data_IF_016595345901
#
_entry.id   IF_016595345901
#
_cell.length_a   1.000
_cell.length_b   1.000
_cell.length_c   1.000
_cell.angle_alpha   90.00
_cell.angle_beta   90.00
_cell.angle_gamma   90.00
#
_symmetry.space_group_name_H-M   'P 1'
#
loop_
_entity.id
_entity.type
_entity.pdbx_description
1 polymer ?
#
# COMPACT_ATOMS: atom_id res chain seq x y z
N UNK A 1 -34.04 45.41 -35.27
CA UNK A 1 -33.49 44.38 -34.80
C UNK A 1 -32.43 43.07 -35.14
N UNK A 2 -31.39 44.14 -35.39
CA UNK A 2 -30.55 43.58 -35.46
C UNK A 2 -28.89 43.31 -34.96
N UNK A 3 -29.11 44.03 -33.77
CA UNK A 3 -27.79 43.98 -33.06
C UNK A 3 -28.04 43.00 -31.71
N UNK A 4 -28.98 42.01 -31.71
CA UNK A 4 -28.97 41.31 -30.67
C UNK A 4 -28.69 39.81 -31.12
N UNK A 5 -28.45 39.91 -32.44
CA UNK A 5 -28.04 37.95 -33.06
C UNK A 5 -26.25 37.95 -33.13
N UNK A 6 -25.67 39.35 -33.07
CA UNK A 6 -24.05 39.84 -32.97
C UNK A 6 -23.82 39.44 -31.74
N UNK A 7 -24.33 40.27 -30.58
CA UNK A 7 -23.80 39.65 -29.08
C UNK A 7 -24.04 38.43 -28.92
N UNK A 8 -25.09 37.51 -29.39
CA UNK A 8 -25.19 36.07 -28.83
C UNK A 8 -23.88 35.07 -29.26
N UNK A 9 -23.38 35.44 -30.73
CA UNK A 9 -22.46 34.86 -31.24
C UNK A 9 -21.14 35.33 -31.08
N UNK A 10 -20.53 36.68 -30.28
CA UNK A 10 -19.54 37.46 -29.53
C UNK A 10 -19.28 36.24 -28.38
N UNK A 11 -20.65 35.80 -27.54
CA UNK A 11 -20.28 35.67 -26.25
C UNK A 11 -19.93 33.95 -26.24
N UNK A 12 -20.71 33.33 -27.14
CA UNK A 12 -20.52 32.36 -27.81
C UNK A 12 -18.92 31.91 -28.08
N UNK A 13 -18.43 32.41 -28.80
CA UNK A 13 -16.86 32.22 -28.96
C UNK A 13 -16.35 32.64 -28.08
N UNK A 14 -16.61 33.69 -27.21
CA UNK A 14 -15.36 33.95 -25.91
C UNK A 14 -15.48 32.59 -25.39
N UNK A 15 -17.01 32.22 -24.52
CA UNK A 15 -16.86 31.07 -23.85
C UNK A 15 -16.60 29.33 -24.43
N UNK A 16 -16.79 29.51 -25.79
CA UNK A 16 -15.38 28.65 -26.18
C UNK A 16 -14.01 28.69 -26.20
N UNK A 17 -13.07 29.59 -26.13
CA UNK A 17 -11.93 30.13 -26.34
C UNK A 17 -12.09 30.01 -24.66
N UNK A 18 -12.72 30.27 -24.18
CA UNK A 18 -12.20 29.96 -22.68
C UNK A 18 -12.05 28.60 -21.98
N UNK A 19 -12.98 27.50 -22.38
CA UNK A 19 -13.41 26.55 -22.18
C UNK A 19 -12.29 25.86 -22.94
N UNK A 20 -11.58 25.96 -23.91
CA UNK A 20 -10.39 25.67 -24.98
C UNK A 20 -9.14 25.78 -23.98
N UNK A 21 -9.27 26.86 -23.22
CA UNK A 21 -8.17 27.57 -22.23
C UNK A 21 -8.06 26.44 -21.16
N UNK A 22 -9.24 26.63 -20.51
CA UNK A 22 -9.25 25.64 -19.45
C UNK A 22 -9.03 24.57 -19.79
N UNK A 23 -9.22 23.84 -20.46
CA UNK A 23 -8.57 22.50 -21.11
C UNK A 23 -7.30 21.93 -21.75
N UNK A 24 -6.66 22.68 -21.64
CA UNK A 24 -5.48 23.19 -22.17
C UNK A 24 -4.43 23.42 -21.22
N UNK A 25 -4.82 24.24 -19.85
CA UNK A 25 -4.16 24.25 -18.60
C UNK A 25 -4.60 23.18 -17.80
N UNK A 26 -5.63 22.56 -17.90
CA UNK A 26 -6.16 20.97 -17.15
C UNK A 26 -4.78 19.73 -17.80
N UNK A 27 -4.78 19.55 -18.73
CA UNK A 27 -3.62 19.03 -19.53
C UNK A 27 -2.01 18.94 -19.50
N UNK A 28 -2.12 20.50 -19.08
CA UNK A 28 -0.72 21.02 -18.76
C UNK A 28 -0.66 20.66 -17.20
N UNK A 29 -1.21 21.00 -16.32
CA UNK A 29 -1.15 20.43 -14.54
C UNK A 29 -1.20 19.09 -15.02
N UNK A 30 -1.70 18.66 -15.46
CA UNK A 30 -1.54 16.59 -15.32
C UNK A 30 -0.68 16.24 -15.95
N UNK A 31 -0.05 16.89 -17.13
CA UNK A 31 1.49 16.37 -17.58
C UNK A 31 2.75 16.62 -16.41
N UNK A 32 2.63 18.02 -15.62
CA UNK A 32 3.33 18.42 -14.32
C UNK A 32 3.04 17.25 -12.90
N UNK A 33 1.92 17.70 -12.86
CA UNK A 33 1.80 16.78 -11.78
C UNK A 33 2.24 15.25 -11.99
N UNK A 34 1.99 14.04 -13.39
CA UNK A 34 2.92 13.48 -13.51
C UNK A 34 4.07 13.37 -13.70
N UNK A 35 4.75 14.25 -14.33
CA UNK A 35 6.26 14.40 -13.85
C UNK A 35 7.02 14.64 -12.49
N UNK A 36 5.97 15.36 -11.57
CA UNK A 36 6.36 15.64 -10.22
C UNK A 36 5.98 14.57 -9.40
N UNK A 37 5.04 13.57 -9.81
CA UNK A 37 5.07 11.93 -9.36
C UNK A 37 6.39 11.43 -9.49
N UNK A 38 7.05 11.22 -10.62
CA UNK A 38 7.80 10.49 -11.22
C UNK A 38 9.14 11.17 -10.41
N UNK A 39 9.46 12.25 -10.49
CA UNK A 39 10.94 12.44 -9.56
C UNK A 39 10.30 12.52 -8.35
N UNK A 40 9.06 12.69 -7.56
CA UNK A 40 9.47 11.91 -5.60
C UNK A 40 9.54 10.25 -5.92
N UNK A 41 9.15 10.10 -6.96
CA UNK A 41 9.07 8.17 -6.83
C UNK A 41 10.65 7.87 -7.07
N UNK A 42 11.24 9.05 -7.58
CA UNK A 42 12.60 8.11 -8.54
C UNK A 42 13.81 8.95 -6.94
N UNK A 43 13.35 9.59 -6.40
CA UNK A 43 14.00 10.12 -5.34
C UNK A 43 13.81 9.55 -3.80
N UNK A 44 12.83 8.75 -3.73
CA UNK A 44 12.16 7.50 -2.61
C UNK A 44 13.37 6.67 -3.10
N UNK A 45 13.78 5.67 -4.34
CA UNK A 45 13.96 4.95 -4.73
C UNK A 45 15.57 5.37 -4.66
N UNK A 46 16.03 6.35 -4.94
CA UNK A 46 17.71 6.69 -4.99
C UNK A 46 18.01 6.76 -3.09
N UNK A 47 16.77 7.07 -2.15
CA UNK A 47 17.08 7.36 -0.75
C UNK A 47 16.88 6.03 -0.38
N UNK A 48 16.29 4.92 -0.57
CA UNK A 48 16.32 3.25 -0.77
C UNK A 48 17.85 2.69 -1.28
N UNK A 49 18.06 2.95 -2.27
CA UNK A 49 19.21 2.79 -2.56
C UNK A 49 20.38 2.78 -2.67
N UNK A 50 20.54 4.58 -1.80
CA UNK A 50 21.36 4.85 -0.94
C UNK A 50 21.72 4.28 0.59
N UNK A 51 20.78 3.83 1.16
CA UNK A 51 19.88 3.07 2.33
C UNK A 51 20.56 1.33 1.96
N UNK A 52 20.15 1.14 1.07
CA UNK A 52 21.07 -0.54 0.82
C UNK A 52 22.14 -0.71 0.13
N UNK A 53 22.96 0.15 -0.22
CA UNK A 53 24.13 0.24 -0.58
C UNK A 53 24.89 0.47 0.58
N UNK A 54 24.25 1.68 1.61
CA UNK A 54 25.41 1.63 2.96
C UNK A 54 25.05 0.36 3.86
N UNK A 55 23.97 -0.15 3.87
CA UNK A 55 24.17 -1.76 4.44
C UNK A 55 25.01 -2.92 4.26
N UNK A 56 24.97 -2.77 2.34
CA UNK A 56 25.72 -3.69 1.48
C UNK A 56 27.23 -3.34 1.78
N UNK A 57 27.81 -2.04 1.82
CA UNK A 57 29.28 -1.74 2.02
C UNK A 57 29.49 -1.89 3.55
N UNK A 58 28.68 -2.29 3.95
CA UNK A 58 28.57 -2.29 5.75
C UNK A 58 29.16 -3.54 5.95
N UNK A 59 28.16 -4.91 5.23
CA UNK A 59 28.12 -6.02 5.51
C UNK A 59 29.42 -6.63 4.50
N UNK A 60 29.58 -6.04 3.39
CA UNK A 60 31.13 -6.46 2.43
C UNK A 60 31.91 -6.20 3.42
N UNK A 61 32.42 -5.00 4.25
CA UNK A 61 33.65 -4.65 4.66
C UNK A 61 33.56 -5.34 5.71
N UNK A 62 32.50 -5.78 6.91
CA UNK A 62 32.65 -6.97 7.59
C UNK A 62 32.67 -8.50 7.11
N UNK A 63 32.44 -8.98 6.04
CA UNK A 63 32.69 -9.91 5.16
C UNK A 63 34.67 -10.04 4.68
N UNK A 64 35.06 -8.28 4.51
CA UNK A 64 36.22 -8.68 4.07
C UNK A 64 37.17 -8.47 5.15
N UNK A 65 36.61 -8.13 6.45
CA UNK A 65 37.56 -7.94 7.72
C UNK A 65 37.59 -9.23 8.45
N UNK A 66 36.70 -10.23 8.54
CA UNK A 66 36.63 -11.44 8.55
C UNK A 66 37.24 -12.73 7.30
N UNK A 67 37.61 -12.31 6.23
CA UNK A 67 38.22 -13.62 5.34
C UNK A 67 39.09 -12.98 5.44
N UNK A 68 40.26 -12.44 5.50
CA UNK A 68 41.81 -12.07 6.23
C UNK A 68 42.29 -11.97 7.36
N UNK A 69 41.80 -12.48 8.20
CA UNK A 69 43.11 -13.16 9.04
C UNK A 69 43.44 -14.14 9.09
N UNK A 70 44.88 -14.23 8.95
CA UNK A 70 46.03 -14.73 8.80
C UNK A 70 46.02 -15.18 10.02
N UNK A 71 46.50 -16.39 10.41
CA UNK A 71 47.00 -17.47 11.50
C UNK A 71 47.95 -17.21 12.19
N UNK A 72 48.84 -16.35 11.77
CA UNK A 72 49.54 -15.61 12.36
C UNK A 72 49.72 -14.20 13.09
N UNK A 73 48.23 -13.34 12.96
CA UNK A 73 47.89 -11.83 13.27
C UNK A 73 47.02 -12.39 14.58
N UNK A 74 45.83 -13.94 14.72
CA UNK A 74 45.33 -14.26 15.59
C UNK A 74 46.64 -14.13 16.74
N UNK A 75 47.50 -15.17 16.31
CA UNK A 75 48.41 -15.21 18.10
C UNK A 75 49.58 -13.94 18.06
N UNK A 76 49.52 -13.08 17.10
CA UNK A 76 50.34 -11.87 17.80
C UNK A 76 49.70 -11.02 18.61
N UNK A 77 47.74 -11.12 18.24
CA UNK A 77 46.82 -10.11 18.96
C UNK A 77 47.05 -11.26 20.53
N UNK A 78 46.62 -12.29 20.19
CA UNK A 78 46.88 -13.02 21.52
C UNK A 78 47.83 -12.76 22.69
N UNK A 79 49.22 -12.77 22.10
CA UNK A 79 50.31 -12.68 23.08
C UNK A 79 49.79 -11.13 23.32
N UNK A 80 49.63 -10.05 22.54
CA UNK A 80 49.89 -8.66 22.73
C UNK A 80 48.79 -8.55 23.94
N UNK A 81 47.28 -9.24 23.87
CA UNK A 81 46.42 -9.36 25.53
C UNK A 81 47.06 -10.07 26.78
N UNK A 82 47.42 -10.77 26.73
CA UNK A 82 48.64 -11.20 27.66
C UNK A 82 49.48 -10.93 28.13
N UNK A 83 50.12 -9.73 27.28
CA UNK A 83 51.24 -9.09 27.81
C UNK A 83 50.92 -8.03 28.72
N UNK A 84 49.46 -7.30 28.13
CA UNK A 84 49.04 -6.09 28.05
C UNK A 84 48.24 -6.04 29.59
N UNK A 85 48.21 -7.46 30.05
CA UNK A 85 47.31 -7.78 32.10
C UNK A 85 48.80 -8.23 33.09
N UNK A 86 48.76 -6.74 33.46
CA UNK A 86 49.62 -6.98 34.91
C UNK A 86 48.83 -7.78 35.81
N UNK A 87 49.26 -8.91 36.27
CA UNK A 87 48.92 -9.27 37.86
C UNK A 87 48.20 -7.96 38.38
N UNK A 88 47.36 -8.10 38.80
CA UNK A 88 46.11 -7.35 39.95
C UNK A 88 45.38 -8.64 40.08
N UNK A 89 45.30 -9.15 41.76
CA UNK A 89 44.30 -9.63 43.01
C UNK A 89 42.92 -8.88 42.48
N UNK A 90 42.26 -9.78 41.97
CA UNK A 90 40.65 -9.30 42.47
C UNK A 90 40.24 -9.92 43.21
N UNK A 91 39.74 -9.56 44.35
CA UNK A 91 39.08 -9.97 44.90
C UNK A 91 37.40 -10.80 44.27
N UNK A 92 37.00 -11.76 44.83
CA UNK A 92 35.93 -12.75 45.40
C UNK A 92 34.88 -12.55 44.01
N UNK A 93 34.96 -13.24 43.20
CA UNK A 93 34.11 -13.28 41.36
C UNK A 93 33.06 -13.68 42.71
N UNK A 94 32.25 -12.78 42.68
CA UNK A 94 30.85 -13.05 43.09
C UNK A 94 30.13 -14.01 42.13
N UNK A 95 29.69 -15.18 43.05
CA UNK A 95 28.79 -16.87 42.05
C UNK A 95 27.61 -16.17 41.32
N UNK A 96 27.97 -17.44 40.31
CA UNK A 96 27.28 -17.07 39.23
C UNK A 96 25.61 -17.06 39.42
N UNK A 97 25.03 -16.89 40.94
CA UNK A 97 23.87 -17.21 41.40
C UNK A 97 23.29 -15.16 41.26
N UNK A 98 24.38 -14.04 40.90
CA UNK A 98 23.77 -12.63 41.10
C UNK A 98 23.97 -12.37 38.86
N UNK A 99 24.64 -12.88 38.82
CA UNK A 99 24.17 -12.53 37.10
C UNK A 99 22.74 -13.63 36.81
N UNK A 100 21.93 -12.36 36.32
CA UNK A 100 20.54 -12.45 35.81
C UNK A 100 20.69 -13.54 34.78
N UNK A 101 20.82 -14.74 34.73
CA UNK A 101 21.14 -15.91 33.16
C UNK A 101 19.90 -15.10 32.44
N UNK A 102 20.17 -14.78 31.41
CA UNK A 102 19.95 -14.42 29.74
C UNK A 102 18.94 -15.20 29.30
N UNK A 103 17.62 -14.55 28.84
CA UNK A 103 16.55 -15.40 28.89
C UNK A 103 16.71 -15.92 27.53
N UNK A 104 17.28 -17.15 26.99
CA UNK A 104 17.01 -17.67 25.11
C UNK A 104 15.95 -16.81 24.67
N UNK A 105 16.42 -16.30 23.39
CA UNK A 105 15.52 -15.52 22.84
C UNK A 105 14.54 -16.32 22.01
N UNK A 106 14.74 -17.67 21.82
CA UNK A 106 13.56 -18.36 21.17
C UNK A 106 12.68 -19.39 22.01
N UNK A 107 13.09 -19.11 23.15
CA UNK A 107 11.87 -19.25 24.27
C UNK A 107 11.30 -17.91 25.50
N UNK A 108 11.55 -16.49 25.31
CA UNK A 108 10.60 -15.66 25.50
C UNK A 108 9.88 -15.61 24.63
N UNK A 109 8.72 -16.15 24.52
CA UNK A 109 7.34 -15.87 23.93
C UNK A 109 7.06 -14.52 23.70
N UNK A 110 7.27 -14.00 23.01
CA UNK A 110 6.33 -12.52 23.34
C UNK A 110 5.38 -12.30 23.74
N UNK A 111 4.88 -12.50 25.29
CA UNK A 111 3.82 -12.41 25.80
C UNK A 111 3.09 -11.00 25.69
N UNK A 112 3.00 -10.06 24.82
CA UNK A 112 2.63 -9.05 24.10
C UNK A 112 2.00 -9.21 22.74
N UNK A 113 1.82 -10.62 22.00
CA UNK A 113 1.82 -10.73 20.69
C UNK A 113 2.08 -11.69 20.04
N UNK A 114 1.64 -13.52 21.63
CA UNK A 114 1.18 -14.99 21.06
C UNK A 114 -0.02 -14.98 21.70
N UNK A 115 -1.52 -14.83 20.27
CA UNK A 115 -2.51 -15.44 21.17
C UNK A 115 -2.53 -17.35 21.21
N UNK A 116 -2.23 -17.80 22.23
CA UNK A 116 -2.43 -19.25 22.10
C UNK A 116 -3.79 -19.82 21.65
N UNK A 117 -3.85 -19.99 20.38
CA UNK A 117 -5.25 -20.41 19.83
C UNK A 117 -5.27 -22.23 20.37
N UNK A 118 -5.47 -22.30 21.22
CA UNK A 118 -5.62 -24.18 21.82
C UNK A 118 -6.96 -24.34 21.19
N UNK A 119 -8.18 -23.86 21.24
CA UNK A 119 -9.04 -23.98 20.70
C UNK A 119 -9.09 -23.87 19.54
N UNK A 120 -9.96 -24.85 18.67
CA UNK A 120 -10.27 -24.13 16.78
C UNK A 120 -11.27 -22.76 16.48
N UNK A 121 -11.96 -22.68 17.46
CA UNK A 121 -12.81 -21.05 17.35
C UNK A 121 -11.68 -20.10 17.88
N UNK A 122 -10.96 -20.35 18.67
CA UNK A 122 -9.78 -19.71 18.93
C UNK A 122 -8.68 -18.92 17.72
N UNK A 123 -8.02 -19.95 17.09
CA UNK A 123 -7.83 -20.30 16.25
C UNK A 123 -8.15 -19.49 14.92
N UNK A 124 -9.52 -19.78 14.82
CA UNK A 124 -10.07 -19.16 13.98
C UNK A 124 -10.28 -17.49 14.31
N UNK A 125 -10.42 -17.23 15.90
CA UNK A 125 -10.64 -15.60 16.32
C UNK A 125 -9.57 -15.06 15.71
N UNK A 126 -8.57 -15.45 15.55
CA UNK A 126 -6.81 -15.00 15.54
C UNK A 126 -6.56 -15.01 13.96
N UNK A 127 -6.93 -15.96 13.22
CA UNK A 127 -6.71 -16.15 11.84
C UNK A 127 -7.75 -15.13 11.22
N UNK A 128 -9.03 -15.25 12.12
CA UNK A 128 -10.57 -14.23 11.04
C UNK A 128 -9.13 -13.17 11.13
N UNK A 129 -8.65 -12.33 10.44
CA UNK A 129 -8.69 -10.83 9.92
C UNK A 129 -10.25 -11.04 9.34
N UNK A 130 -11.13 -9.99 9.94
CA UNK A 130 -12.50 -9.92 9.50
C UNK A 130 -12.11 -9.26 7.90
N UNK A 131 -12.68 -10.24 6.93
CA UNK A 131 -12.28 -10.06 5.53
C UNK A 131 -13.07 -8.44 5.63
N UNK A 132 -12.70 -7.80 4.82
CA UNK A 132 -13.06 -6.46 5.54
C UNK A 132 -14.53 -6.40 5.03
N UNK A 133 -15.14 -6.66 6.52
CA UNK A 133 -16.80 -6.07 7.20
C UNK A 133 -16.81 -4.57 6.07
N UNK A 134 -17.20 -4.82 5.05
CA UNK A 134 -16.86 -3.81 4.27
C UNK A 134 -17.65 -2.41 4.35
N UNK A 135 -17.14 -1.96 5.31
CA UNK A 135 -17.35 -0.30 6.30
C UNK A 135 -18.17 0.44 4.94
N UNK A 136 -18.31 0.40 3.87
CA UNK A 136 -18.97 1.33 2.76
C UNK A 136 -20.09 0.30 1.82
N UNK A 137 -21.11 0.08 2.62
CA UNK A 137 -22.37 -0.41 1.09
C UNK A 137 -22.15 0.75 0.03
N UNK A 138 -21.98 2.05 0.40
CA UNK A 138 -21.83 2.87 -0.80
C UNK A 138 -20.55 2.28 -1.60
N UNK A 139 -19.65 2.22 -1.07
CA UNK A 139 -18.48 1.80 -2.05
C UNK A 139 -18.33 0.56 -2.78
N UNK A 140 -19.36 -0.36 -2.06
CA UNK A 140 -19.78 -1.70 -2.93
C UNK A 140 -21.00 -1.59 -3.83
N UNK A 141 -21.32 -0.31 -3.99
CA UNK A 141 -22.72 -0.17 -4.86
C UNK A 141 -21.76 0.22 -5.95
N UNK A 142 -21.00 1.83 -6.00
CA UNK A 142 -20.09 1.91 -6.75
C UNK A 142 -19.28 0.97 -7.38
N UNK A 143 -18.35 0.39 -7.21
CA UNK A 143 -17.36 -0.98 -7.53
C UNK A 143 -18.11 -2.02 -8.21
N UNK A 144 -19.64 -2.24 -7.97
CA UNK A 144 -20.38 -3.24 -8.65
C UNK A 144 -20.87 -2.57 -9.63
N UNK A 145 -21.27 -1.19 -10.12
CA UNK A 145 -21.93 -0.65 -10.65
C UNK A 145 -20.53 -0.31 -11.84
N UNK A 146 -19.71 0.14 -11.62
CA UNK A 146 -18.36 -0.14 -12.47
C UNK A 146 -18.00 -1.30 -12.99
N UNK A 147 -18.26 -2.38 -12.10
CA UNK A 147 -17.65 -3.80 -13.08
C UNK A 147 -18.96 -3.71 -13.95
N UNK A 148 -20.03 -3.60 -14.26
CA UNK A 148 -21.32 -3.72 -14.47
C UNK A 148 -21.41 -2.91 -15.72
N UNK A 149 -21.12 -1.81 -15.59
CA UNK A 149 -20.43 -0.61 -16.63
C UNK A 149 -19.70 -1.47 -17.80
N UNK A 150 -18.46 -1.90 -17.30
CA UNK A 150 -17.73 -2.55 -18.10
C UNK A 150 -17.75 -3.62 -18.89
N UNK A 151 -18.92 -4.22 -18.54
CA UNK A 151 -19.25 -5.74 -19.47
C UNK A 151 -20.09 -5.10 -20.13
N UNK A 152 -21.13 -3.94 -19.75
CA UNK A 152 -22.82 -4.29 -20.47
C UNK A 152 -22.74 -2.84 -21.24
N UNK A 153 -21.99 -1.84 -20.93
CA UNK A 153 -21.19 -1.22 -21.87
C UNK A 153 -21.29 -1.01 -23.52
N UNK A 154 -20.13 -2.19 -23.61
CA UNK A 154 -20.26 -2.62 -25.15
C UNK A 154 -21.66 -3.23 -25.89
N UNK A 155 -22.00 -4.37 -25.18
CA UNK A 155 -23.41 -4.70 -25.22
C UNK A 155 -24.34 -4.10 -26.00
N UNK A 156 -24.66 -3.00 -25.25
CA UNK A 156 -25.67 -1.91 -25.42
C UNK A 156 -25.45 -1.31 -26.47
N UNK A 157 -24.27 -0.79 -26.98
CA UNK A 157 -23.59 -0.39 -28.43
C UNK A 157 -23.66 -0.82 -29.30
N UNK A 158 -23.27 -2.07 -29.47
CA UNK A 158 -23.93 -3.37 -30.73
C UNK A 158 -25.53 -2.94 -30.90
N UNK A 159 -26.49 -3.16 -29.65
CA UNK A 159 -27.52 -3.59 -29.70
C UNK A 159 -28.34 -1.87 -30.03
N UNK A 160 -27.65 -0.64 -29.87
CA UNK A 160 -28.41 0.33 -30.10
C UNK A 160 -27.01 1.61 -30.80
N UNK A 161 -26.35 1.49 -31.80
CA UNK A 161 -25.29 2.05 -32.27
C UNK A 161 -25.93 4.12 -32.64
N UNK A 162 -26.94 3.70 -33.03
CA UNK A 162 -27.92 4.94 -33.10
C UNK A 162 -28.47 5.86 -31.70
N UNK A 163 -27.91 5.63 -30.25
CA UNK A 163 -28.31 6.14 -29.39
C UNK A 163 -26.90 7.06 -29.04
N UNK A 164 -27.43 7.72 -28.46
CA UNK A 164 -26.34 8.61 -27.53
C UNK A 164 -25.87 8.01 -26.52
N UNK A 165 -24.56 8.41 -26.10
CA UNK A 165 -24.10 8.06 -24.66
C UNK A 165 -25.19 8.13 -23.58
N UNK A 166 -25.17 9.35 -23.80
CA UNK A 166 -26.34 9.73 -22.03
C UNK A 166 -27.23 8.45 -22.11
N UNK A 167 -28.13 8.94 -23.24
CA UNK A 167 -29.34 7.85 -23.36
C UNK A 167 -29.15 5.62 -22.83
N UNK A 168 -27.67 5.91 -23.52
CA UNK A 168 -27.39 4.45 -23.17
C UNK A 168 -27.33 4.38 -21.32
N UNK A 169 -26.54 5.17 -21.11
CA UNK A 169 -26.14 5.00 -19.65
C UNK A 169 -27.64 5.32 -18.67
N UNK A 170 -28.39 5.86 -19.37
CA UNK A 170 -30.20 5.76 -18.59
C UNK A 170 -30.58 4.08 -18.78
N UNK A 171 -30.47 3.66 -20.01
CA UNK A 171 -30.75 2.17 -20.29
C UNK A 171 -30.01 0.94 -19.05
N UNK A 172 -28.95 1.73 -19.00
CA UNK A 172 -27.70 1.06 -18.32
C UNK A 172 -27.96 0.30 -16.75
N UNK A 173 -28.56 1.69 -16.49
CA UNK A 173 -29.17 2.33 -15.09
C UNK A 173 -30.66 1.83 -14.97
N UNK A 174 -31.00 1.40 -15.43
CA UNK A 174 -32.66 0.96 -15.57
C UNK A 174 -32.38 -0.47 -15.54
N UNK A 175 -31.95 -1.07 -15.91
CA UNK A 175 -31.10 -2.42 -16.09
C UNK A 175 -30.14 -2.57 -14.62
N UNK A 176 -29.21 -2.28 -14.25
CA UNK A 176 -28.79 -2.31 -13.08
C UNK A 176 -29.43 -2.00 -11.89
N UNK A 177 -30.62 -1.26 -12.01
CA UNK A 177 -31.67 -1.31 -10.65
C UNK A 177 -32.26 -2.64 -10.44
N UNK A 178 -32.45 -3.26 -11.68
CA UNK A 178 -32.88 -4.75 -11.76
C UNK A 178 -32.15 -5.67 -11.44
N UNK A 179 -30.58 -6.00 -11.94
CA UNK A 179 -30.00 -7.03 -12.01
C UNK A 179 -30.10 -7.63 -10.66
N UNK A 180 -29.59 -8.69 -10.55
CA UNK A 180 -28.96 -9.29 -9.27
C UNK A 180 -27.38 -8.65 -8.54
N UNK A 181 -26.62 -8.69 -9.27
CA UNK A 181 -25.14 -7.85 -9.18
C UNK A 181 -25.44 -6.96 -7.97
N UNK A 182 -26.60 -6.08 -8.37
CA UNK A 182 -26.44 -5.03 -7.22
C UNK A 182 -26.95 -5.23 -6.00
N UNK A 183 -26.01 -4.81 -4.88
CA UNK A 183 -26.36 -5.38 -3.69
C UNK A 183 -27.63 -5.16 -3.00
N UNK A 184 -27.96 -4.08 -3.43
CA UNK A 184 -29.23 -3.62 -3.04
C UNK A 184 -30.23 -4.80 -3.15
N UNK A 185 -30.33 -5.91 -4.25
CA UNK A 185 -31.30 -6.72 -4.74
C UNK A 185 -30.69 -8.02 -4.15
N UNK A 186 -29.70 -8.23 -3.17
CA UNK A 186 -29.45 -9.10 -2.50
C UNK A 186 -30.20 -9.37 -1.72
N UNK A 187 -31.07 -10.16 -1.27
CA UNK A 187 -31.97 -10.63 -0.06
C UNK A 187 -31.38 -10.65 0.74
N UNK A 188 -31.56 -9.33 1.39
CA UNK A 188 -31.02 -9.45 3.18
C UNK A 188 -32.35 -10.42 3.66
N UNK A 189 -31.87 -11.44 4.49
CA UNK A 189 -32.97 -12.43 4.92
C UNK A 189 -33.50 -11.76 5.79
N UNK A 190 -34.82 -11.55 5.52
CA UNK A 190 -35.46 -10.74 6.60
C UNK A 190 -36.06 -11.86 7.71
N UNK A 191 -35.01 -11.34 8.99
CA UNK A 191 -35.03 -11.99 10.14
C UNK A 191 -36.57 -12.66 11.10
N UNK A 192 -37.43 -12.02 10.05
CA UNK A 192 -38.78 -12.66 10.57
C UNK A 192 -39.33 -13.99 9.12
N UNK A 193 -38.93 -14.98 9.28
CA UNK A 193 -39.51 -16.10 8.47
C UNK A 193 -39.22 -16.72 10.07
N UNK A 194 -40.90 -17.24 10.49
CA UNK A 194 -41.10 -18.29 11.29
C UNK A 194 -41.04 -19.22 10.88
#
# INVERSE_FOLDING_TARGET
MLNVHVGVRVCACVCVCACACVLQEDKEKRRLEALERKKENQRLLDEEDARIKGRAAKEAAAAAAAAKVTRAQIEETLRKEHEQKPQEVKEKEKSHLEMPLEENVNRIIPEEGSVEARTIEDAIAVLSTKEDLDRHPERRMKAAFTAYEEVNMPRLKVENPNMRLSQLKQLLKKEWTKSPDNPLNQRFTSYNTK
#
